data_IF_750920785130
#
_entry.id   IF_750920785130
#
_cell.length_a   1.000
_cell.length_b   1.000
_cell.length_c   1.000
_cell.angle_alpha   90.00
_cell.angle_beta   90.00
_cell.angle_gamma   90.00
#
_symmetry.space_group_name_H-M   'P 1'
#
loop_
_entity.id
_entity.type
_entity.pdbx_description
1 polymer ?
#
# COMPACT_ATOMS: atom_id res chain seq x y z
N UNK A 1 62.18 29.19 -17.32
CA UNK A 1 61.86 28.86 -16.07
C UNK A 1 60.60 28.96 -16.34
N UNK A 2 59.65 27.46 -16.79
CA UNK A 2 58.32 27.18 -17.05
C UNK A 2 58.01 26.75 -16.03
N UNK A 3 57.29 27.30 -15.17
CA UNK A 3 56.56 26.57 -13.81
C UNK A 3 55.28 25.81 -14.01
N UNK A 4 55.55 24.61 -14.79
CA UNK A 4 53.87 23.55 -14.82
C UNK A 4 53.01 24.24 -13.72
N UNK A 5 51.73 24.35 -13.40
CA UNK A 5 50.69 24.46 -12.70
C UNK A 5 49.79 23.41 -13.13
N UNK A 6 49.92 22.13 -12.53
CA UNK A 6 49.22 20.69 -12.13
C UNK A 6 47.98 21.40 -11.44
N UNK A 7 46.95 21.25 -12.40
CA UNK A 7 45.64 21.32 -12.35
C UNK A 7 45.08 20.12 -12.00
N UNK A 8 45.00 19.69 -10.66
CA UNK A 8 44.28 18.09 -9.81
C UNK A 8 42.98 18.77 -9.93
N UNK A 9 42.38 18.00 -11.03
CA UNK A 9 40.55 17.63 -11.17
C UNK A 9 40.33 16.53 -10.08
N UNK A 10 39.91 16.79 -8.49
CA UNK A 10 39.24 15.96 -7.77
C UNK A 10 37.80 16.26 -8.45
N UNK A 11 37.86 14.98 -9.05
CA UNK A 11 36.31 14.74 -9.82
C UNK A 11 35.54 13.29 -8.26
N UNK A 12 35.21 14.52 -7.57
CA UNK A 12 34.23 13.67 -6.43
C UNK A 12 33.21 13.04 -7.32
N UNK A 13 33.54 11.86 -7.21
CA UNK A 13 32.24 10.75 -8.13
C UNK A 13 31.84 10.54 -6.45
N UNK A 14 30.32 11.22 -6.72
CA UNK A 14 29.23 10.98 -5.39
C UNK A 14 28.64 10.01 -6.42
N UNK A 15 29.32 8.48 -5.49
CA UNK A 15 28.52 7.39 -5.46
C UNK A 15 27.35 7.11 -5.16
N UNK A 16 26.63 7.73 -5.99
CA UNK A 16 25.01 7.34 -5.73
C UNK A 16 24.93 6.18 -5.06
N UNK A 17 25.25 5.22 -3.82
CA UNK A 17 24.90 4.09 -3.65
C UNK A 17 23.49 3.84 -3.38
N UNK A 18 23.02 2.69 -4.73
CA UNK A 18 21.82 2.87 -4.24
C UNK A 18 21.20 2.20 -2.97
N UNK A 19 20.28 3.24 -2.63
CA UNK A 19 19.69 3.23 -1.05
C UNK A 19 19.14 1.71 -0.96
N UNK A 20 19.68 0.78 -0.09
CA UNK A 20 19.20 -0.10 -0.45
C UNK A 20 17.66 -0.29 0.10
N UNK A 21 16.89 -0.70 -0.94
CA UNK A 21 15.69 -0.41 -0.66
C UNK A 21 15.37 -1.98 0.20
N UNK A 22 14.76 -1.90 1.20
CA UNK A 22 14.23 -2.33 1.87
C UNK A 22 13.77 -3.70 1.91
N UNK A 23 14.64 -4.80 2.67
CA UNK A 23 14.07 -6.20 2.44
C UNK A 23 12.71 -5.95 2.31
N UNK A 24 12.20 -7.36 1.55
CA UNK A 24 10.95 -7.86 1.75
C UNK A 24 9.66 -8.06 3.23
N UNK A 25 9.06 -7.65 3.15
CA UNK A 25 7.86 -8.18 4.62
C UNK A 25 7.82 -9.95 4.20
N UNK A 26 8.63 -10.63 5.80
CA UNK A 26 8.14 -11.70 5.85
C UNK A 26 7.65 -11.70 7.13
N UNK A 27 6.79 -11.01 7.94
CA UNK A 27 5.47 -11.10 8.59
C UNK A 27 5.18 -9.98 8.81
N UNK A 28 3.89 -9.49 8.02
CA UNK A 28 2.89 -8.42 8.18
C UNK A 28 2.55 -8.01 9.72
N UNK A 29 2.20 -9.15 10.55
CA UNK A 29 1.77 -8.59 11.90
C UNK A 29 2.89 -7.79 12.73
N UNK A 30 3.80 -8.39 12.80
CA UNK A 30 5.53 -7.72 13.25
C UNK A 30 5.63 -6.45 12.64
N UNK A 31 5.39 -6.08 11.21
CA UNK A 31 5.53 -5.00 10.58
C UNK A 31 5.11 -3.78 10.65
N UNK A 32 3.26 -4.52 10.80
CA UNK A 32 2.19 -3.19 11.02
C UNK A 32 2.21 -2.84 12.28
N UNK A 33 2.95 -4.08 13.40
CA UNK A 33 3.07 -3.28 15.14
C UNK A 33 3.96 -2.25 15.17
N UNK A 34 5.07 -1.92 14.56
CA UNK A 34 6.00 -0.98 14.30
C UNK A 34 5.65 0.40 13.90
N UNK A 35 6.02 1.23 14.57
CA UNK A 35 5.98 2.54 14.41
C UNK A 35 6.07 2.89 13.20
N UNK A 36 5.58 3.66 11.51
CA UNK A 36 6.04 3.90 10.49
C UNK A 36 7.60 4.87 10.26
N UNK A 37 7.24 5.66 11.46
CA UNK A 37 8.24 6.94 11.63
C UNK A 37 9.65 6.67 11.64
N UNK A 38 9.45 5.08 12.95
CA UNK A 38 11.39 4.48 12.30
C UNK A 38 12.15 3.63 11.27
N UNK A 39 10.89 4.01 10.66
CA UNK A 39 11.05 2.99 9.18
C UNK A 39 12.30 3.54 8.58
N UNK A 40 13.10 3.34 8.11
CA UNK A 40 14.62 3.79 7.08
C UNK A 40 13.59 4.59 5.94
N UNK A 41 12.91 4.25 5.44
CA UNK A 41 12.49 3.92 4.01
C UNK A 41 11.44 5.72 4.67
N UNK A 42 10.47 5.83 5.90
CA UNK A 42 9.79 6.78 6.65
C UNK A 42 9.69 8.17 5.66
N UNK A 43 11.48 8.52 5.94
CA UNK A 43 11.46 9.84 5.03
C UNK A 43 11.45 10.28 3.65
N UNK A 44 11.82 8.95 3.18
CA UNK A 44 11.65 9.08 1.45
C UNK A 44 9.99 9.00 1.49
N UNK A 45 9.10 8.26 2.51
CA UNK A 45 7.54 7.64 1.81
C UNK A 45 6.93 9.13 1.82
N UNK A 46 7.52 9.93 3.03
CA UNK A 46 6.86 11.23 3.29
C UNK A 46 7.18 11.99 2.26
N UNK A 47 8.62 11.92 1.73
CA UNK A 47 8.70 13.03 0.59
C UNK A 47 7.54 12.78 -0.52
N UNK A 48 7.82 11.53 -0.74
CA UNK A 48 7.08 11.29 -2.43
C UNK A 48 5.52 11.61 -2.28
N UNK A 49 4.93 11.05 -0.58
CA UNK A 49 3.51 11.26 -0.59
C UNK A 49 3.52 12.00 0.70
N UNK A 50 2.83 13.23 -0.10
CA UNK A 50 2.18 14.37 0.78
C UNK A 50 1.05 14.09 1.63
N UNK A 51 0.51 14.26 2.77
CA UNK A 51 -0.21 14.08 3.42
C UNK A 51 -1.19 14.81 3.53
N UNK A 52 -2.16 15.12 3.34
CA UNK A 52 -2.96 16.36 3.69
C UNK A 52 -4.61 15.80 4.22
N UNK A 53 -5.23 17.06 5.39
CA UNK A 53 -6.96 16.33 5.83
C UNK A 53 -7.64 17.78 5.32
N UNK A 54 -8.38 17.51 4.93
CA UNK A 54 -9.68 18.37 4.05
C UNK A 54 -8.13 19.56 3.46
N UNK A 55 -7.31 19.68 2.38
CA UNK A 55 -6.77 19.90 2.07
C UNK A 55 -5.51 20.91 2.47
N UNK A 56 -5.14 20.62 3.74
CA UNK A 56 -4.27 20.95 4.48
C UNK A 56 -3.09 19.97 5.08
N UNK A 57 -1.73 20.19 5.12
CA UNK A 57 -1.03 19.52 5.20
C UNK A 57 -0.71 19.22 6.63
N UNK A 58 -0.80 17.58 6.40
CA UNK A 58 -0.53 17.52 7.96
C UNK A 58 0.61 17.02 8.64
N UNK A 59 0.64 17.66 9.67
CA UNK A 59 2.09 17.56 10.34
C UNK A 59 1.33 16.47 12.12
N UNK A 60 1.98 15.84 11.85
CA UNK A 60 1.42 14.57 13.05
C UNK A 60 2.98 14.56 13.77
N UNK A 61 2.14 14.46 15.50
CA UNK A 61 3.37 13.68 16.06
C UNK A 61 4.43 13.03 15.72
N UNK A 62 5.46 12.61 16.08
CA UNK A 62 6.05 10.99 15.98
C UNK A 62 5.05 10.06 16.93
N UNK A 63 5.25 8.48 16.26
CA UNK A 63 4.94 7.48 17.03
C UNK A 63 5.70 7.91 18.64
N UNK A 64 4.85 8.22 19.60
CA UNK A 64 6.15 8.27 21.26
C UNK A 64 6.09 6.79 21.92
N UNK A 65 5.73 5.64 21.32
CA UNK A 65 5.66 4.10 21.99
C UNK A 65 7.42 3.89 21.89
N UNK A 66 8.28 3.45 22.77
CA UNK A 66 9.30 3.20 22.82
C UNK A 66 9.53 1.51 22.59
N UNK A 67 8.30 0.55 22.39
CA UNK A 67 8.15 -0.55 21.93
C UNK A 67 8.17 -0.35 20.64
N UNK A 68 7.45 0.18 20.21
CA UNK A 68 7.22 0.29 18.60
C UNK A 68 5.69 -0.75 18.48
N UNK A 69 5.36 -1.20 19.65
CA UNK A 69 3.76 -1.20 19.71
C UNK A 69 2.74 -0.41 19.63
N UNK A 70 1.78 0.38 18.78
CA UNK A 70 0.69 0.99 19.12
C UNK A 70 -0.27 0.26 19.41
N UNK A 71 -0.89 1.21 20.33
CA UNK A 71 -2.15 1.12 21.17
C UNK A 71 -3.06 1.14 20.18
N UNK A 72 -4.94 0.95 19.93
CA UNK A 72 -5.75 1.70 19.12
C UNK A 72 -5.99 2.75 19.49
N UNK A 73 -5.62 3.03 20.42
CA UNK A 73 -6.09 5.15 20.57
C UNK A 73 -4.85 5.88 19.56
N UNK A 74 -3.88 4.93 19.23
CA UNK A 74 -2.81 5.86 18.60
C UNK A 74 -2.76 5.41 17.13
N UNK A 75 -4.23 5.22 16.70
CA UNK A 75 -4.24 4.40 15.38
C UNK A 75 -4.95 5.96 14.82
N UNK A 76 -4.53 6.79 14.21
CA UNK A 76 -5.10 7.97 13.37
C UNK A 76 -5.10 7.47 11.84
N UNK A 77 -6.26 8.43 11.59
CA UNK A 77 -6.17 8.49 10.00
C UNK A 77 -5.09 8.26 8.84
N UNK A 78 -4.25 9.15 9.35
CA UNK A 78 -3.16 9.33 9.31
C UNK A 78 -2.07 8.28 9.30
N UNK A 79 -2.17 7.65 10.27
CA UNK A 79 -0.76 6.62 10.22
C UNK A 79 -1.90 5.31 9.76
N UNK A 80 -2.72 5.03 9.82
CA UNK A 80 -3.32 4.23 8.87
C UNK A 80 -2.84 4.40 7.33
N UNK A 81 -2.86 5.33 6.80
CA UNK A 81 -2.71 5.59 5.32
C UNK A 81 -1.16 5.53 5.30
N UNK A 82 -0.13 5.94 6.45
CA UNK A 82 1.33 5.93 6.54
C UNK A 82 1.49 4.26 6.49
N UNK A 83 0.70 3.69 7.14
CA UNK A 83 1.46 2.01 7.24
C UNK A 83 0.87 1.34 6.00
N UNK A 84 0.02 1.66 5.23
CA UNK A 84 -0.59 1.18 3.67
C UNK A 84 0.32 2.00 2.59
N UNK A 85 1.24 2.92 2.72
CA UNK A 85 2.26 3.73 1.68
C UNK A 85 3.52 2.56 2.30
N UNK A 86 3.66 2.54 3.57
CA UNK A 86 4.92 1.63 4.46
C UNK A 86 4.65 0.34 3.31
N UNK A 87 3.56 -0.34 3.52
CA UNK A 87 3.10 -1.40 2.92
C UNK A 87 3.71 -1.97 1.42
N UNK A 88 3.03 -1.03 0.53
CA UNK A 88 3.28 -0.71 -0.70
C UNK A 88 4.83 0.08 -0.57
N UNK A 89 5.36 0.40 -0.08
CA UNK A 89 6.94 0.69 -0.31
C UNK A 89 7.74 -0.69 -0.32
N UNK A 90 7.70 -2.11 0.62
CA UNK A 90 8.00 -2.77 0.88
C UNK A 90 7.92 -4.34 -0.25
N UNK A 91 6.51 -4.57 -0.27
CA UNK A 91 5.69 -5.67 -0.66
C UNK A 91 6.26 -6.04 -1.74
N UNK A 92 6.27 -4.88 -2.82
CA UNK A 92 7.21 -5.59 -4.16
C UNK A 92 8.27 -5.59 -4.95
N UNK A 93 9.11 -5.54 -3.92
CA UNK A 93 10.38 -5.26 -4.56
C UNK A 93 11.01 -6.31 -5.13
N UNK A 94 10.40 -7.61 -5.35
CA UNK A 94 10.92 -8.73 -5.53
C UNK A 94 10.07 -9.56 -6.89
N UNK A 95 8.84 -8.82 -6.83
CA UNK A 95 7.80 -9.03 -7.92
C UNK A 95 7.37 -8.44 -9.14
N UNK A 96 8.26 -7.38 -9.39
CA UNK A 96 7.92 -6.54 -10.96
C UNK A 96 7.75 -7.72 -11.89
N UNK A 97 6.28 -7.21 -12.61
CA UNK A 97 5.99 -8.55 -13.57
C UNK A 97 4.72 -8.94 -12.89
N UNK A 98 4.28 -8.84 -11.47
CA UNK A 98 3.12 -9.22 -11.52
C UNK A 98 1.89 -8.21 -11.75
N UNK A 99 2.23 -7.11 -11.54
CA UNK A 99 1.20 -5.89 -12.07
C UNK A 99 1.10 -5.61 -13.44
N UNK A 100 -0.28 -6.32 -13.66
CA UNK A 100 0.20 -6.39 -15.53
C UNK A 100 -0.20 -4.31 -15.84
N UNK A 101 -0.77 -4.01 -15.39
CA UNK A 101 -0.85 -1.94 -15.68
C UNK A 101 0.49 -1.48 -15.42
N UNK A 102 1.60 -2.05 -15.25
CA UNK A 102 2.46 -1.09 -14.60
C UNK A 102 3.84 -2.17 -14.80
N UNK A 103 5.01 -1.29 -15.40
CA UNK A 103 6.33 -2.21 -15.79
C UNK A 103 7.22 -2.20 -14.41
N UNK A 104 6.84 -0.93 -13.35
CA UNK A 104 7.60 -0.82 -12.15
C UNK A 104 6.61 -1.32 -10.84
N UNK A 105 7.14 -1.18 -9.67
CA UNK A 105 6.26 -1.09 -8.40
C UNK A 105 5.07 -0.64 -8.50
N UNK A 106 4.17 -1.12 -7.68
CA UNK A 106 2.99 -0.46 -7.47
C UNK A 106 3.04 1.20 -7.07
N UNK A 107 4.36 0.87 -5.48
CA UNK A 107 4.83 2.10 -5.42
C UNK A 107 5.73 3.71 -5.85
N UNK A 108 6.23 2.59 -7.13
CA UNK A 108 6.80 3.90 -8.24
C UNK A 108 5.73 3.83 -9.54
N UNK A 109 4.37 3.36 -9.90
CA UNK A 109 3.76 3.49 -10.58
C UNK A 109 2.80 4.81 -9.71
N UNK A 110 2.28 4.51 -8.10
CA UNK A 110 1.19 5.62 -7.73
C UNK A 110 2.70 6.72 -7.48
N UNK A 111 3.39 6.73 -7.41
CA UNK A 111 4.60 7.58 -7.04
C UNK A 111 4.46 8.80 -8.35
N UNK A 112 4.54 8.05 -10.00
CA UNK A 112 4.61 8.83 -10.96
C UNK A 112 3.28 9.49 -11.24
N UNK A 113 2.01 8.87 -10.60
CA UNK A 113 0.51 9.68 -10.73
C UNK A 113 0.26 10.65 -9.76
N UNK A 114 0.24 10.50 -8.48
CA UNK A 114 -0.01 10.93 -7.53
C UNK A 114 1.18 11.88 -6.67
N UNK A 115 0.71 13.01 -6.10
CA UNK A 115 1.26 13.49 -5.23
C UNK A 115 1.35 13.30 -3.79
N UNK A 116 0.36 12.79 -3.87
CA UNK A 116 0.03 12.26 -1.99
C UNK A 116 -1.23 11.94 -2.01
N UNK A 117 -1.81 11.63 -0.35
CA UNK A 117 -3.37 11.57 -0.48
C UNK A 117 -4.05 12.61 0.58
N UNK A 118 -5.20 13.13 0.54
CA UNK A 118 -6.19 13.89 0.86
C UNK A 118 -7.07 13.23 1.78
N UNK A 119 -7.27 12.79 2.89
CA UNK A 119 -8.24 12.41 4.23
C UNK A 119 -8.78 13.51 3.96
N UNK A 120 -10.36 13.13 4.09
CA UNK A 120 -11.27 14.07 3.94
C UNK A 120 -12.14 13.56 5.19
N UNK A 121 -12.87 14.82 5.86
CA UNK A 121 -13.86 14.50 6.79
C UNK A 121 -14.97 14.30 6.49
N UNK A 122 -15.87 13.39 6.82
CA UNK A 122 -17.06 13.41 6.06
C UNK A 122 -17.18 12.85 4.87
N UNK A 123 -16.13 12.52 4.63
CA UNK A 123 -16.31 12.79 3.23
C UNK A 123 -16.10 10.85 2.40
N UNK A 124 -16.69 10.45 1.27
CA UNK A 124 -16.68 9.58 0.56
C UNK A 124 -14.37 9.27 0.09
N UNK A 125 -14.14 8.37 -0.28
CA UNK A 125 -13.44 7.97 -1.04
C UNK A 125 -13.52 8.80 -2.80
N UNK A 126 -12.38 9.30 -3.34
CA UNK A 126 -12.74 9.66 -5.16
C UNK A 126 -11.43 9.93 -5.49
N UNK A 127 -11.05 10.23 -7.00
CA UNK A 127 -9.95 10.79 -7.61
C UNK A 127 -10.95 12.13 -8.09
N UNK A 128 -10.23 13.12 -7.92
CA UNK A 128 -9.09 13.79 -7.69
C UNK A 128 -9.21 15.29 -7.18
N UNK A 129 -8.57 15.34 -6.32
CA UNK A 129 -8.26 16.73 -5.60
C UNK A 129 -6.73 17.62 -6.40
N UNK A 130 -6.40 19.21 -6.56
CA UNK A 130 -5.52 19.12 -6.69
C UNK A 130 -4.60 20.19 -5.58
N UNK A 131 -3.88 20.45 -5.12
CA UNK A 131 -3.25 20.64 -4.13
C UNK A 131 -1.18 21.31 -4.54
N UNK A 132 -1.15 22.66 -5.08
CA UNK A 132 0.23 23.30 -5.31
C UNK A 132 0.63 22.25 -7.29
N UNK A 133 -0.34 22.29 -7.75
CA UNK A 133 -0.14 21.76 -9.18
C UNK A 133 0.23 19.94 -8.96
N UNK A 134 0.00 19.36 -7.85
CA UNK A 134 0.02 18.00 -8.02
C UNK A 134 -0.94 17.59 -7.52
N UNK A 135 -1.76 16.23 -7.96
CA UNK A 135 -3.09 15.67 -7.78
C UNK A 135 -3.05 15.05 -6.78
N UNK A 136 -3.64 14.60 -6.04
CA UNK A 136 -4.05 13.83 -4.56
C UNK A 136 -5.41 13.20 -4.80
N UNK A 137 -5.19 11.78 -4.23
CA UNK A 137 -6.47 11.07 -3.96
C UNK A 137 -7.04 11.35 -2.94
N UNK A 138 -8.55 11.37 -2.91
CA UNK A 138 -9.17 11.66 -1.59
C UNK A 138 -9.60 10.21 -0.79
N UNK A 139 -9.63 9.85 0.62
CA UNK A 139 -9.74 9.02 0.74
C UNK A 139 -10.43 9.72 2.31
N UNK A 140 -12.41 8.88 2.73
CA UNK A 140 -13.22 9.09 3.29
C UNK A 140 -12.88 8.74 5.20
N UNK A 141 -12.41 10.04 5.63
CA UNK A 141 -12.11 9.48 6.82
C UNK A 141 -13.06 8.76 7.96
N UNK A 142 -14.04 8.73 7.74
CA UNK A 142 -15.78 8.37 8.36
C UNK A 142 -16.24 7.10 7.89
N UNK A 143 -16.17 7.21 6.68
CA UNK A 143 -16.85 6.10 5.60
C UNK A 143 -16.02 5.07 5.34
N UNK A 144 -14.99 4.98 5.24
CA UNK A 144 -13.99 4.40 4.96
C UNK A 144 -12.96 4.03 5.85
N UNK A 145 -12.49 5.09 7.27
CA UNK A 145 -11.37 4.25 7.94
C UNK A 145 -12.75 3.72 9.15
N UNK A 146 -12.98 2.51 9.33
CA UNK A 146 -12.62 1.45 10.66
C UNK A 146 -11.49 0.95 11.08
N UNK A 147 -11.14 1.73 12.32
CA UNK A 147 -10.08 1.78 12.86
C UNK A 147 -10.20 0.73 14.01
N UNK A 148 -10.89 -0.21 14.44
CA UNK A 148 -10.77 -1.21 14.80
C UNK A 148 -10.22 -2.31 13.52
N UNK A 149 -10.72 -2.20 11.96
CA UNK A 149 -10.63 -3.06 11.20
C UNK A 149 -8.96 -2.49 10.23
N UNK A 150 -8.96 -1.33 10.37
CA UNK A 150 -8.05 -0.76 9.28
C UNK A 150 -6.59 -0.92 9.58
N UNK A 151 -6.25 -1.10 10.91
CA UNK A 151 -4.74 -1.32 11.71
C UNK A 151 -4.97 -2.94 11.73
N UNK A 152 -5.31 -4.06 11.47
CA UNK A 152 -5.58 -5.41 10.70
C UNK A 152 -4.72 -5.72 9.24
N UNK A 153 -4.29 -6.89 8.84
CA UNK A 153 -3.65 -6.82 8.13
C UNK A 153 -4.80 -6.58 6.56
N UNK A 154 -6.14 -7.16 6.91
CA UNK A 154 -6.96 -7.62 5.88
C UNK A 154 -7.34 -5.90 5.64
N UNK A 155 -7.43 -5.40 6.42
CA UNK A 155 -8.06 -3.38 6.67
C UNK A 155 -6.79 -2.84 5.94
N UNK A 156 -5.63 -2.82 6.42
CA UNK A 156 -4.26 -2.49 5.25
C UNK A 156 -4.93 -2.89 4.35
N UNK A 157 -4.55 -4.02 3.62
CA UNK A 157 -5.05 -4.41 2.03
C UNK A 157 -6.29 -3.45 1.45
N UNK A 158 -7.40 -3.29 1.96
CA UNK A 158 -8.10 -2.72 1.39
C UNK A 158 -7.87 -1.49 1.50
N UNK A 159 -7.05 -0.63 1.98
CA UNK A 159 -7.07 0.70 2.27
C UNK A 159 -5.71 0.75 0.34
N UNK A 160 -4.70 -0.13 0.99
CA UNK A 160 -4.11 -0.39 -0.44
C UNK A 160 -4.90 -0.43 -1.75
N UNK A 161 -5.54 -1.33 -1.55
CA UNK A 161 -6.60 -1.80 -2.80
C UNK A 161 -7.53 0.15 -3.24
N UNK A 162 -7.86 0.62 -2.20
CA UNK A 162 -8.69 2.18 -2.70
C UNK A 162 -7.78 3.00 -3.22
N UNK A 163 -6.39 2.69 -2.47
CA UNK A 163 -5.41 3.29 -3.11
C UNK A 163 -5.01 3.59 -4.20
N UNK A 164 -4.72 2.44 -5.00
CA UNK A 164 -4.57 1.52 -6.09
C UNK A 164 -5.35 2.34 -7.29
N UNK A 165 -6.87 1.83 -7.12
CA UNK A 165 -7.84 2.25 -7.70
C UNK A 165 -8.43 3.84 -7.61
N UNK A 166 -8.28 5.04 -6.85
CA UNK A 166 -8.09 5.95 -6.90
C UNK A 166 -7.07 6.32 -8.16
N UNK A 167 -6.22 5.82 -7.59
CA UNK A 167 -4.87 6.41 -8.51
C UNK A 167 -5.11 5.47 -9.85
N UNK A 168 -5.77 4.89 -10.05
CA UNK A 168 -6.22 4.28 -11.65
C UNK A 168 -7.05 5.41 -12.08
N UNK A 169 -7.90 5.84 -11.09
CA UNK A 169 -8.93 7.25 -12.15
C UNK A 169 -7.73 8.08 -12.50
N UNK A 170 -6.58 8.66 -11.55
CA UNK A 170 -5.81 9.77 -12.26
C UNK A 170 -4.83 9.02 -13.09
N UNK A 171 -5.08 7.76 -13.96
CA UNK A 171 -4.44 7.55 -14.98
C UNK A 171 -5.23 7.09 -15.63
N UNK A 172 -6.39 7.88 -15.82
CA UNK A 172 -7.26 7.60 -17.22
C UNK A 172 -8.37 6.91 -17.50
N UNK A 173 -8.75 6.06 -16.34
CA UNK A 173 -9.24 4.84 -16.28
C UNK A 173 -10.99 5.64 -15.66
N UNK A 174 -12.05 6.32 -15.95
CA UNK A 174 -13.39 6.10 -15.53
C UNK A 174 -13.34 4.81 -15.41
N UNK A 175 -14.74 4.83 -13.95
CA UNK A 175 -16.13 3.82 -14.16
C UNK A 175 -16.23 4.15 -15.13
N UNK A 176 -17.56 2.84 -15.55
CA UNK A 176 -18.41 2.73 -16.95
C UNK A 176 -19.18 2.46 -16.32
N UNK A 177 -20.94 3.03 -16.79
CA UNK A 177 -22.22 2.28 -16.75
C UNK A 177 -22.17 1.13 -17.58
N UNK A 178 -22.57 -0.04 -16.92
CA UNK A 178 -22.31 -1.45 -17.75
C UNK A 178 -23.51 -2.24 -16.98
N UNK A 179 -23.97 -2.80 -18.07
CA UNK A 179 -24.35 -4.49 -18.02
C UNK A 179 -26.01 -4.33 -16.73
N UNK A 180 -26.75 -2.90 -17.00
CA UNK A 180 -27.18 -2.60 -15.98
C UNK A 180 -27.39 -1.95 -14.57
N UNK A 181 -25.87 -2.42 -14.30
CA UNK A 181 -25.37 -1.55 -12.95
C UNK A 181 -25.13 0.16 -13.12
N UNK A 182 -25.84 1.15 -13.01
CA UNK A 182 -25.66 2.14 -12.67
C UNK A 182 -24.71 2.59 -11.85
N UNK A 183 -23.75 3.08 -12.37
CA UNK A 183 -22.86 3.82 -11.40
C UNK A 183 -21.26 2.71 -10.74
N UNK A 184 -20.53 2.47 -10.85
CA UNK A 184 -19.65 1.75 -9.96
C UNK A 184 -19.06 0.05 -10.60
N UNK A 185 -19.24 0.30 -12.30
CA UNK A 185 -18.62 -1.14 -12.85
C UNK A 185 -17.75 -0.82 -14.29
N UNK A 186 -16.83 -1.58 -14.10
CA UNK A 186 -16.02 -1.72 -15.64
C UNK A 186 -16.31 -2.53 -16.47
N UNK A 187 -15.99 -1.96 -18.11
CA UNK A 187 -17.02 -2.78 -18.89
C UNK A 187 -16.57 -4.03 -19.32
N UNK A 188 -15.10 -4.17 -19.26
CA UNK A 188 -14.03 -5.20 -19.64
C UNK A 188 -13.36 -5.56 -18.29
N UNK A 189 -12.70 -6.82 -17.92
CA UNK A 189 -11.59 -7.20 -17.58
C UNK A 189 -10.25 -7.49 -18.26
N UNK A 190 -9.79 -6.43 -18.78
CA UNK A 190 -8.45 -6.38 -19.67
C UNK A 190 -7.43 -6.83 -19.00
N UNK A 191 -6.30 -7.34 -19.02
CA UNK A 191 -5.03 -7.12 -18.33
C UNK A 191 -3.97 -6.40 -18.72
N UNK A 192 -4.14 -6.33 -19.79
CA UNK A 192 -3.41 -5.00 -20.18
C UNK A 192 -3.75 -3.45 -19.69
N UNK A 193 -4.98 -3.57 -19.44
CA UNK A 193 -6.25 -2.41 -19.41
C UNK A 193 -6.50 -2.10 -18.27
N UNK A 194 -6.54 -2.79 -17.03
CA UNK A 194 -7.13 -3.16 -15.79
C UNK A 194 -7.57 -1.47 -14.98
N UNK A 195 -8.83 -1.32 -15.32
CA UNK A 195 -9.55 -0.34 -15.19
C UNK A 195 -9.74 -0.23 -13.34
N UNK A 196 -10.54 0.81 -12.91
CA UNK A 196 -10.16 0.77 -10.99
C UNK A 196 -10.58 -0.48 -10.26
N UNK A 197 -11.60 -1.08 -10.65
CA UNK A 197 -12.03 -2.48 -9.89
C UNK A 197 -11.13 -3.57 -10.39
N UNK A 198 -10.69 -3.60 -11.83
CA UNK A 198 -9.49 -4.73 -11.80
C UNK A 198 -8.35 -4.85 -10.89
N UNK A 199 -8.19 -3.38 -11.14
CA UNK A 199 -6.85 -3.28 -10.17
C UNK A 199 -7.55 -3.42 -8.85
N UNK A 200 -8.11 -3.54 -7.84
CA UNK A 200 -8.93 -3.62 -6.50
C UNK A 200 -8.71 -5.68 -6.94
N UNK A 201 -9.09 -5.91 -7.93
CA UNK A 201 -9.82 -7.25 -7.94
C UNK A 201 -8.24 -8.11 -7.61
N UNK A 202 -7.28 -7.65 -8.61
CA UNK A 202 -6.01 -8.08 -8.78
C UNK A 202 -5.06 -7.92 -7.97
N UNK A 203 -5.23 -6.97 -7.02
CA UNK A 203 -4.22 -6.93 -5.97
C UNK A 203 -4.81 -8.15 -5.04
N UNK A 204 -6.00 -8.17 -4.83
CA UNK A 204 -6.85 -9.07 -4.01
C UNK A 204 -6.47 -10.82 -4.01
N UNK A 205 -6.44 -11.04 -5.50
CA UNK A 205 -5.89 -12.50 -5.68
C UNK A 205 -4.81 -12.23 -5.96
N UNK A 206 -3.90 -11.51 -6.17
CA UNK A 206 -2.25 -11.73 -5.52
C UNK A 206 -1.94 -11.89 -4.18
N UNK A 207 -2.67 -11.44 -3.33
CA UNK A 207 -2.67 -11.81 -2.11
C UNK A 207 -3.20 -12.98 -1.55
N UNK A 208 -4.16 -13.45 -2.06
CA UNK A 208 -4.91 -14.51 -1.80
C UNK A 208 -3.94 -15.68 -2.64
N UNK A 209 -3.60 -15.47 -3.31
CA UNK A 209 -2.92 -16.50 -4.34
C UNK A 209 -1.22 -16.52 -4.14
N UNK A 210 -0.58 -15.59 -3.24
CA UNK A 210 0.68 -16.04 -2.84
C UNK A 210 1.44 -15.05 -3.98
N UNK A 211 0.90 -14.36 -5.04
CA UNK A 211 1.24 -13.55 -5.78
C UNK A 211 1.91 -12.11 -5.38
N UNK A 212 1.60 -11.89 -3.82
CA UNK A 212 2.44 -10.91 -3.12
C UNK A 212 2.63 -11.51 -2.02
N UNK A 213 3.97 -11.96 -1.81
CA UNK A 213 4.14 -12.37 -0.41
C UNK A 213 4.40 -11.30 0.07
N UNK A 214 3.47 -11.03 1.89
CA UNK A 214 3.95 -10.25 3.03
C UNK A 214 3.92 -11.30 4.14
N UNK A 215 4.10 -12.35 4.17
CA UNK A 215 3.91 -13.34 5.29
C UNK A 215 3.17 -13.25 6.33
N UNK A 216 1.71 -13.58 6.00
CA UNK A 216 0.32 -13.05 6.38
C UNK A 216 0.23 -14.52 7.12
N UNK A 217 0.50 -15.68 6.37
CA UNK A 217 0.63 -16.45 7.04
C UNK A 217 1.02 -16.80 8.50
N UNK A 218 1.99 -16.14 8.69
CA UNK A 218 3.23 -15.79 9.57
C UNK A 218 2.13 -14.83 10.99
N UNK A 219 1.43 -14.54 10.88
CA UNK A 219 -0.19 -14.12 11.69
C UNK A 219 -0.31 -15.48 12.42
N UNK A 220 -1.71 -15.20 13.62
CA UNK A 220 -2.07 -16.25 15.03
C UNK A 220 -3.25 -16.94 13.75
N UNK A 221 -3.46 -18.23 13.21
CA UNK A 221 -4.16 -18.63 12.77
C UNK A 221 -5.84 -18.11 12.42
N UNK A 222 -6.47 -17.39 13.25
CA UNK A 222 -7.50 -16.71 13.63
C UNK A 222 -7.09 -15.58 12.63
N UNK A 223 -6.47 -14.58 12.45
CA UNK A 223 -5.88 -13.24 11.56
C UNK A 223 -5.96 -14.04 10.05
N UNK A 224 -5.21 -15.05 10.41
CA UNK A 224 -4.55 -15.77 9.22
C UNK A 224 -6.14 -16.23 8.40
N UNK A 225 -7.21 -16.57 9.16
CA UNK A 225 -8.27 -17.42 8.43
C UNK A 225 -9.23 -15.98 8.06
N UNK A 226 -8.87 -14.60 9.11
CA UNK A 226 -9.49 -13.34 8.72
C UNK A 226 -9.34 -13.04 7.50
N UNK A 227 -7.96 -12.97 7.47
CA UNK A 227 -7.59 -11.79 6.10
C UNK A 227 -7.90 -13.15 4.50
N UNK A 228 -7.62 -14.34 4.93
CA UNK A 228 -8.09 -14.99 3.81
C UNK A 228 -9.55 -15.00 3.30
N UNK A 229 -10.41 -15.07 4.19
CA UNK A 229 -12.27 -14.88 4.47
C UNK A 229 -12.18 -13.18 3.55
N UNK A 230 -11.66 -12.55 4.12
CA UNK A 230 -11.73 -10.75 3.20
C UNK A 230 -11.12 -10.96 2.15
N UNK A 231 -9.99 -11.53 1.76
CA UNK A 231 -9.47 -11.66 0.01
C UNK A 231 -10.65 -12.59 -0.69
N UNK A 232 -10.90 -13.47 -0.67
CA UNK A 232 -12.06 -14.46 -0.89
C UNK A 232 -13.31 -13.62 -1.42
N UNK A 233 -14.22 -12.35 -0.33
CA UNK A 233 -15.08 -12.46 -0.27
C UNK A 233 -14.73 -11.02 -1.30
N UNK A 234 -13.84 -10.43 -1.50
CA UNK A 234 -13.24 -9.00 -2.16
C UNK A 234 -13.42 -9.56 -3.53
N UNK A 235 -12.39 -10.90 -3.84
CA UNK A 235 -12.07 -11.35 -5.14
C UNK A 235 -13.49 -11.99 -5.76
N UNK A 236 -14.62 -12.83 -4.75
CA UNK A 236 -15.18 -13.63 -5.59
C UNK A 236 -16.75 -12.70 -5.12
N UNK A 237 -17.42 -11.71 -4.31
CA UNK A 237 -18.34 -11.25 -4.15
C UNK A 237 -18.49 -9.41 -4.39
N UNK A 238 -17.50 -8.62 -4.23
CA UNK A 238 -17.34 -7.24 -4.45
C UNK A 238 -16.90 -7.32 -5.97
N UNK A 239 -15.66 -7.78 -6.09
CA UNK A 239 -14.71 -7.17 -7.20
C UNK A 239 -15.36 -7.67 -8.87
N UNK A 240 -15.60 -9.37 -8.66
CA UNK A 240 -15.77 -10.02 -9.70
C UNK A 240 -17.50 -9.38 -10.58
N UNK A 241 -18.28 -9.07 -9.55
CA UNK A 241 -19.54 -8.80 -10.13
C UNK A 241 -19.30 -7.04 -10.60
N UNK A 242 -18.14 -6.81 -10.79
CA UNK A 242 -17.89 -5.12 -11.22
C UNK A 242 -17.92 -5.05 -12.43
N UNK A 243 -17.83 -6.30 -13.57
CA UNK A 243 -17.93 -6.59 -14.98
C UNK A 243 -18.43 -6.93 -15.60
N UNK A 244 -18.95 -6.49 -17.20
CA UNK A 244 -19.73 -7.06 -17.98
C UNK A 244 -20.40 -8.58 -17.78
N UNK A 245 -18.92 -9.30 -17.89
CA UNK A 245 -18.69 -10.68 -17.70
C UNK A 245 -18.12 -11.02 -16.39
N UNK A 246 -19.17 -11.92 -15.54
CA UNK A 246 -18.57 -12.09 -14.21
C UNK A 246 -16.87 -12.70 -14.64
N UNK A 247 -16.29 -12.55 -13.74
CA UNK A 247 -15.18 -12.98 -13.12
C UNK A 247 -15.23 -14.56 -12.85
N UNK A 248 -14.31 -15.50 -13.23
CA UNK A 248 -14.31 -16.48 -12.97
C UNK A 248 -14.00 -16.98 -11.43
N UNK A 249 -14.87 -17.57 -10.28
CA UNK A 249 -14.37 -17.65 -9.03
C UNK A 249 -12.86 -17.97 -8.39
N UNK A 250 -12.37 -17.93 -7.66
CA UNK A 250 -10.86 -17.90 -7.38
C UNK A 250 -11.03 -18.83 -5.90
N UNK A 251 -9.82 -19.49 -5.84
CA UNK A 251 -9.86 -20.24 -4.84
C UNK A 251 -8.44 -20.17 -4.10
N UNK A 252 -8.82 -20.07 -2.63
CA UNK A 252 -7.32 -19.61 -1.67
C UNK A 252 -6.09 -21.02 -1.76
N UNK A 253 -5.17 -20.77 -2.50
CA UNK A 253 -4.04 -21.77 -2.03
C UNK A 253 -4.37 -22.32 -1.12
N UNK A 254 -3.84 -23.27 -0.72
CA UNK A 254 -3.83 -23.88 0.53
C UNK A 254 -2.56 -23.51 1.75
N UNK A 255 -2.54 -22.64 2.53
CA UNK A 255 -1.67 -22.51 2.81
C UNK A 255 -0.91 -23.46 2.85
N UNK A 256 0.71 -23.47 2.29
CA UNK A 256 1.45 -24.53 2.56
C UNK A 256 2.22 -24.40 3.91
N UNK A 257 1.75 -25.40 4.58
CA UNK A 257 2.19 -25.89 5.99
C UNK A 257 3.44 -25.55 6.53
N UNK A 258 4.24 -24.99 6.79
CA UNK A 258 5.15 -24.91 6.89
C UNK A 258 6.61 -24.03 6.25
N UNK A 259 6.58 -22.76 5.80
CA UNK A 259 7.23 -21.77 5.64
C UNK A 259 7.84 -21.45 6.94
N UNK A 260 9.16 -21.74 7.61
CA UNK A 260 8.90 -21.40 8.74
C UNK A 260 9.31 -20.13 9.09
N UNK A 261 7.91 -19.31 9.48
CA UNK A 261 7.87 -18.12 10.12
C UNK A 261 9.04 -17.37 10.71
N UNK A 262 9.96 -16.76 10.09
CA UNK A 262 11.38 -16.09 11.23
C UNK A 262 11.04 -16.02 12.91
N UNK A 263 11.58 -16.44 13.80
CA UNK A 263 11.90 -15.85 14.89
C UNK A 263 11.08 -15.13 15.36
N UNK A 264 9.83 -14.71 16.01
CA UNK A 264 9.87 -13.07 16.52
C UNK A 264 10.91 -13.12 17.21
N UNK A 265 11.17 -11.32 17.29
CA UNK A 265 12.35 -10.88 18.40
C UNK A 265 11.68 -10.94 19.36
N UNK A 266 12.34 -11.88 20.39
CA UNK A 266 12.12 -12.62 21.62
C UNK A 266 11.95 -10.57 22.12
N UNK A 267 10.69 -10.46 23.22
CA UNK A 267 10.84 -9.43 23.62
C UNK A 267 11.87 -9.20 24.76
N UNK A 268 12.31 -8.49 24.82
CA UNK A 268 13.58 -8.18 25.88
C UNK A 268 12.68 -8.01 27.15
N UNK A 269 12.30 -9.07 28.46
CA UNK A 269 11.42 -8.52 29.70
C UNK A 269 12.43 -7.45 30.01
N UNK A 270 12.25 -6.19 30.20
CA UNK A 270 12.70 -4.91 31.34
C UNK A 270 12.31 -5.43 32.18
N UNK A 271 13.79 -6.53 33.21
CA UNK A 271 13.51 -6.94 34.45
C UNK A 271 13.92 -5.50 35.01
N UNK A 272 13.09 -4.60 35.97
CA UNK A 272 12.76 -3.79 36.86
C UNK A 272 13.72 -4.55 38.05
#
# INVERSE_FOLDING_TARGET
>A
MNMLIALVLVAAAFILSPVARGGQIVNIGVFLSQCPDRDPAFAQIVHDFELRRDGLPVSEAPCTEPTGAMTVAQYSDTLIVRQGLRVIYYMDRGQSGHLPWTSGTLYDWMKSKIGGINIVTGGGSSCCAQFGGKTFINVGSENDFNRDFDRTWPGIAGNIDLYAHETRHVDGFPHSSCCGITNGCDNTFDMANLSPYGVQWWLNHLWLTGGIDVGYECLVPADVSAATNWFLSSVNDQFRTRFCANLPAVQALPATPGGACPPQPRRRSARH
#
